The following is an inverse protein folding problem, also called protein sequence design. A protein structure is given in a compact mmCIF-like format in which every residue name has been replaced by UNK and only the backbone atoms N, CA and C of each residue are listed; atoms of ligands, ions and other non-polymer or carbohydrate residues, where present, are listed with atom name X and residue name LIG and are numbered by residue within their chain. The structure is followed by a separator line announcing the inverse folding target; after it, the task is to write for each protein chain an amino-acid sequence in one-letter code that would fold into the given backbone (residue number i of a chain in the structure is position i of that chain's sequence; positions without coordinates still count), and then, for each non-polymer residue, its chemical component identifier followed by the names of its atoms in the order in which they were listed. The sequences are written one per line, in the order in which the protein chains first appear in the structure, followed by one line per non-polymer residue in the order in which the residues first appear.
data_IF_930762425017
#
_entry.id   IF_930762425017
#
_cell.length_a   1.000
_cell.length_b   1.000
_cell.length_c   1.000
_cell.angle_alpha   90.00
_cell.angle_beta   90.00
_cell.angle_gamma   90.00
#
_symmetry.space_group_name_H-M   'P 1'
#
loop_
_entity.id
_entity.type
_entity.pdbx_description
1 polymer ?
#
# COMPACT_ATOMS: atom_id res chain seq x y z
N UNK A 1 0.42 13.81 27.64
CA UNK A 1 1.01 14.34 26.31
C UNK A 1 0.00 13.68 25.40
N UNK A 2 -1.45 14.78 24.75
CA UNK A 2 -2.46 14.52 23.87
C UNK A 2 -2.11 14.56 22.54
N UNK A 3 -2.58 13.39 22.27
CA UNK A 3 -2.12 12.96 20.45
C UNK A 3 -3.14 13.60 19.63
N UNK A 4 -2.31 14.34 19.03
CA UNK A 4 -2.87 14.88 17.70
C UNK A 4 -3.80 14.26 16.62
N UNK A 5 -4.61 15.29 16.32
CA UNK A 5 -5.53 14.17 15.63
C UNK A 5 -5.05 14.25 13.97
N UNK A 6 -4.66 13.30 13.30
CA UNK A 6 -4.12 12.96 12.04
C UNK A 6 -4.48 13.82 11.18
N UNK A 7 -3.84 14.59 10.69
CA UNK A 7 -4.79 15.37 9.95
C UNK A 7 -5.19 14.71 8.56
N UNK A 8 -6.70 14.25 8.72
CA UNK A 8 -7.34 13.86 7.04
C UNK A 8 -7.45 15.07 6.19
N UNK A 9 -6.86 15.00 5.08
CA UNK A 9 -6.10 15.57 4.10
C UNK A 9 -7.41 14.77 3.23
N UNK A 10 -8.66 15.63 2.96
CA UNK A 10 -9.79 15.25 2.07
C UNK A 10 -9.34 15.77 0.64
N UNK A 11 -9.56 15.00 -0.29
CA UNK A 11 -9.56 15.27 -1.78
C UNK A 11 -8.24 14.24 -2.54
N UNK A 12 -7.19 14.02 -1.68
CA UNK A 12 -6.12 12.82 -2.19
C UNK A 12 -6.71 11.36 -2.61
N UNK A 13 -6.16 10.87 -3.67
CA UNK A 13 -6.35 9.86 -3.95
C UNK A 13 -5.91 8.36 -2.72
N UNK A 14 -7.23 7.73 -1.96
CA UNK A 14 -6.58 6.87 -1.06
C UNK A 14 -6.20 5.69 -1.61
N UNK A 15 -4.97 5.40 -0.97
CA UNK A 15 -4.56 3.57 -1.62
C UNK A 15 -5.03 2.66 -0.47
N UNK A 16 -6.01 1.39 -1.21
CA UNK A 16 -6.31 0.83 -0.19
C UNK A 16 -4.98 0.11 0.31
N UNK A 17 -5.18 0.18 2.07
CA UNK A 17 -3.91 0.12 2.79
C UNK A 17 -4.59 -1.52 3.20
N UNK A 18 -3.68 -2.41 3.75
CA UNK A 18 -3.85 -3.18 4.57
C UNK A 18 -3.04 -3.19 5.86
N UNK A 19 -2.82 -2.79 7.14
CA UNK A 19 -1.96 -2.55 8.10
C UNK A 19 -1.81 -3.75 8.52
N UNK A 20 -0.69 -4.08 9.34
CA UNK A 20 -0.51 -4.95 10.18
C UNK A 20 -1.92 -5.58 11.25
N UNK A 21 -1.87 -5.03 12.18
CA UNK A 21 -2.88 -5.45 12.91
C UNK A 21 -4.31 -5.77 12.14
N UNK A 22 -4.40 -5.72 10.86
CA UNK A 22 -5.74 -6.27 9.73
C UNK A 22 -5.39 -7.19 9.16
N UNK A 23 -4.44 -7.83 9.27
CA UNK A 23 -3.54 -9.19 8.91
C UNK A 23 -4.21 -10.58 10.02
N UNK A 24 -4.85 -11.37 9.41
CA UNK A 24 -5.54 -12.34 10.34
C UNK A 24 -4.07 -13.22 10.79
N UNK A 25 -4.18 -14.17 11.86
CA UNK A 25 -2.91 -15.03 12.08
C UNK A 25 -2.59 -16.02 10.88
N UNK A 26 -3.93 -16.85 10.08
CA UNK A 26 -3.82 -17.52 9.37
C UNK A 26 -3.24 -16.57 7.49
N UNK A 27 -3.07 -15.66 8.26
CA UNK A 27 -2.55 -14.81 6.79
C UNK A 27 -2.90 -14.45 6.08
N UNK A 28 -2.90 -13.64 4.89
CA UNK A 28 -3.44 -13.48 3.45
C UNK A 28 -2.97 -13.82 2.54
N UNK A 29 -4.23 -14.60 1.74
CA UNK A 29 -3.64 -15.16 0.16
C UNK A 29 -4.74 -14.23 -0.73
N UNK A 30 -3.41 -13.15 -0.92
CA UNK A 30 -3.73 -12.30 -2.51
C UNK A 30 -3.30 -12.46 -3.81
N UNK A 31 -3.67 -11.83 -4.64
CA UNK A 31 -3.36 -11.97 -6.08
C UNK A 31 -3.20 -11.34 -6.86
N UNK A 32 -2.51 -11.30 -7.69
CA UNK A 32 -2.08 -9.68 -8.22
C UNK A 32 -0.93 -10.20 -9.71
N UNK A 33 -0.89 -9.64 -10.56
CA UNK A 33 -0.07 -9.52 -11.84
C UNK A 33 1.50 -9.38 -11.44
N UNK A 34 2.04 -8.15 -10.47
CA UNK A 34 2.93 -8.32 -9.80
C UNK A 34 2.95 -7.24 -8.80
N UNK A 35 4.17 -8.07 -7.81
CA UNK A 35 4.03 -8.16 -6.68
C UNK A 35 5.56 -7.20 -6.10
N UNK A 36 5.70 -6.09 -5.61
CA UNK A 36 6.47 -4.96 -5.44
C UNK A 36 7.53 -4.84 -4.12
N UNK A 37 7.86 -5.21 -3.93
CA UNK A 37 8.72 -5.46 -2.13
C UNK A 37 9.24 -4.12 -2.07
N UNK A 38 9.23 -3.52 -1.07
CA UNK A 38 9.82 -1.96 -0.63
C UNK A 38 9.13 -0.89 -1.15
N UNK A 39 8.62 -0.04 -0.98
CA UNK A 39 7.62 1.68 -1.20
C UNK A 39 8.53 2.42 -1.51
N UNK A 40 9.89 2.63 -1.12
CA UNK A 40 10.47 3.91 -1.43
C UNK A 40 10.75 4.81 -2.80
N UNK A 41 10.95 4.97 -2.88
CA UNK A 41 11.26 5.96 -4.39
C UNK A 41 10.92 5.52 -5.25
N UNK A 42 12.36 4.21 -5.86
CA UNK A 42 11.84 3.07 -7.07
C UNK A 42 10.66 2.06 -6.83
N UNK A 43 10.46 1.56 -5.64
CA UNK A 43 9.57 0.98 -5.95
C UNK A 43 8.31 1.45 -5.81
N UNK A 44 7.86 2.62 -5.41
CA UNK A 44 6.73 3.71 -5.52
C UNK A 44 6.38 3.59 -6.84
N UNK A 45 7.92 4.42 -7.83
CA UNK A 45 7.40 4.44 -9.30
C UNK A 45 7.30 4.20 -9.99
N UNK A 46 7.66 2.26 -9.41
CA UNK A 46 7.33 1.12 -10.30
C UNK A 46 6.08 0.87 -10.11
N UNK A 47 5.82 0.65 -9.21
CA UNK A 47 4.52 0.34 -8.58
C UNK A 47 3.51 1.24 -9.72
N UNK A 48 3.27 2.81 -9.65
CA UNK A 48 2.51 3.66 -9.90
C UNK A 48 2.82 3.62 -11.68
N UNK A 49 3.82 3.27 -12.37
CA UNK A 49 3.96 2.91 -14.04
C UNK A 49 3.07 1.51 -14.40
N UNK A 50 3.66 0.74 -13.68
CA UNK A 50 2.85 -0.62 -13.58
C UNK A 50 1.52 -0.73 -13.63
N UNK A 51 1.14 -0.01 -12.48
CA UNK A 51 -0.95 -0.14 -12.37
C UNK A 51 -1.24 1.12 -13.50
N UNK A 52 -0.52 2.33 -13.85
CA UNK A 52 -1.43 3.27 -15.14
C UNK A 52 -0.86 2.20 -16.31
N UNK A 53 -0.23 1.30 -16.42
CA UNK A 53 -0.35 0.43 -17.25
C UNK A 53 -1.22 -0.72 -17.61
N UNK A 54 -1.90 -1.09 -16.62
CA UNK A 54 -3.19 -1.60 -16.47
C UNK A 54 -3.06 -2.85 -15.58
N UNK A 55 -1.70 -3.28 -14.84
CA UNK A 55 -1.13 -3.99 -14.29
C UNK A 55 -2.11 -4.02 -12.82
N UNK A 56 -2.52 -5.23 -12.36
CA UNK A 56 -2.91 -5.46 -10.74
C UNK A 56 -1.65 -5.64 -9.71
N UNK A 57 -0.93 -4.40 -9.43
CA UNK A 57 0.09 -4.16 -8.46
C UNK A 57 -0.49 -4.50 -7.02
N UNK A 58 0.69 -5.25 -6.45
CA UNK A 58 0.79 -5.45 -4.67
C UNK A 58 2.01 -5.06 -4.31
N UNK A 59 1.45 -3.64 -3.62
CA UNK A 59 3.14 -3.45 -2.67
C UNK A 59 3.46 -3.97 -1.22
N UNK A 60 4.28 -4.46 -0.85
CA UNK A 60 4.77 -5.01 0.64
C UNK A 60 5.92 -3.95 1.22
N UNK A 61 5.55 -3.63 2.33
CA UNK A 61 6.24 -2.55 3.11
C UNK A 61 6.24 -2.85 4.30
N UNK A 62 7.27 -3.01 4.83
CA UNK A 62 7.61 -3.16 6.62
C UNK A 62 7.40 -2.28 7.65
N UNK A 63 7.22 -0.37 7.00
CA UNK A 63 6.81 0.53 7.66
C UNK A 63 7.44 1.79 7.00
#
# INVERSE_FOLDING_TARGET
MANLPKATIQGLPSLKVTSPDQIPEAGLQLEADVLVIGSGAAGAVTAYELARSGARVLVLEAG
#
